data_IF_263006751055
#
_entry.id   IF_263006751055
#
_cell.length_a   1.000
_cell.length_b   1.000
_cell.length_c   1.000
_cell.angle_alpha   90.00
_cell.angle_beta   90.00
_cell.angle_gamma   90.00
#
_symmetry.space_group_name_H-M   'P 1'
#
loop_
_entity.id
_entity.type
_entity.pdbx_description
1 polymer ?
#
# COMPACT_ATOMS: atom_id res chain seq x y z
N UNK A 1 -12.84 -13.15 12.20
CA UNK A 1 -12.12 -12.72 11.55
C UNK A 1 -11.44 -11.81 11.58
N UNK A 2 -10.08 -11.19 11.63
CA UNK A 2 -9.58 -10.19 11.48
C UNK A 2 -8.98 -9.37 10.02
N UNK A 3 -9.21 -8.79 10.10
CA UNK A 3 -9.08 -8.19 8.58
C UNK A 3 -8.55 -6.59 8.29
N UNK A 4 -7.60 -6.29 7.53
CA UNK A 4 -7.26 -4.83 7.11
C UNK A 4 -6.63 -4.79 5.94
N UNK A 5 -7.42 -3.31 5.53
CA UNK A 5 -7.30 -2.75 4.22
C UNK A 5 -5.30 -1.82 4.71
N UNK A 6 -4.54 -2.50 3.50
CA UNK A 6 -2.98 -1.85 3.62
C UNK A 6 -2.39 -1.21 2.37
N UNK A 7 -1.94 -0.51 2.25
CA UNK A 7 -1.22 0.24 0.82
C UNK A 7 0.06 1.22 1.43
N UNK A 8 0.98 0.86 0.22
CA UNK A 8 2.61 1.11 0.48
C UNK A 8 3.06 2.34 -0.65
N UNK A 9 3.71 3.17 -0.21
CA UNK A 9 4.94 4.00 -0.85
C UNK A 9 6.01 3.46 -0.66
N UNK A 10 6.36 4.04 -2.11
CA UNK A 10 7.70 3.41 -2.53
C UNK A 10 8.49 4.61 -3.71
N UNK A 11 9.85 4.64 -3.29
CA UNK A 11 10.69 5.49 -4.03
C UNK A 11 10.83 5.15 -5.47
N UNK A 12 10.42 3.88 -5.90
CA UNK A 12 10.52 3.17 -7.08
C UNK A 12 9.72 2.35 -7.23
N UNK A 13 9.09 2.04 -8.33
CA UNK A 13 8.22 0.83 -8.40
C UNK A 13 9.06 -0.17 -8.80
N UNK A 14 10.07 -0.56 -8.61
CA UNK A 14 11.48 -1.49 -8.48
C UNK A 14 11.82 -1.64 -7.29
N UNK A 15 11.11 -3.36 -6.60
CA UNK A 15 11.77 -3.30 -5.42
C UNK A 15 13.44 -3.85 -6.00
N UNK A 16 13.51 -4.02 -6.53
CA UNK A 16 15.07 -4.56 -6.81
C UNK A 16 15.88 -3.71 -7.39
N UNK A 17 16.80 -3.07 -6.51
CA UNK A 17 17.79 -1.83 -6.79
C UNK A 17 17.35 -0.43 -5.54
N UNK A 18 17.63 0.48 -6.35
CA UNK A 18 17.14 1.80 -5.77
C UNK A 18 16.15 2.15 -4.61
N UNK A 19 15.12 0.97 -5.12
CA UNK A 19 13.54 0.98 -4.59
C UNK A 19 13.48 1.37 -3.22
N UNK A 20 12.96 1.87 -2.08
CA UNK A 20 12.56 1.49 -0.87
C UNK A 20 11.27 1.82 -0.54
N UNK A 21 11.10 1.36 0.55
CA UNK A 21 9.57 1.65 1.60
C UNK A 21 9.60 2.66 2.18
N UNK A 22 8.64 3.67 1.78
CA UNK A 22 8.63 4.62 2.60
C UNK A 22 7.90 4.85 3.66
N UNK A 23 6.21 4.24 3.23
CA UNK A 23 5.49 4.81 3.91
C UNK A 23 4.50 3.57 3.97
N UNK A 24 3.70 2.83 4.63
CA UNK A 24 2.71 1.94 5.27
C UNK A 24 1.52 2.26 6.20
N UNK A 25 0.31 2.17 4.92
CA UNK A 25 -0.61 2.52 5.70
C UNK A 25 -1.75 1.36 6.31
N UNK A 26 -1.93 1.38 7.58
CA UNK A 26 -2.36 -0.34 7.97
C UNK A 26 -4.13 0.26 8.70
N UNK A 27 -4.89 -0.42 7.93
CA UNK A 27 -6.60 0.42 8.26
C UNK A 27 -6.96 -0.44 8.41
N UNK A 28 -7.64 -1.60 10.13
CA UNK A 28 -8.30 -2.15 10.43
C UNK A 28 -9.84 -2.03 9.95
N UNK A 29 -10.24 -3.21 9.36
CA UNK A 29 -11.74 -2.67 9.07
C UNK A 29 -13.02 -3.05 10.32
N UNK A 30 -12.26 -3.41 11.58
CA UNK A 30 -13.43 -3.54 12.81
C UNK A 30 -13.26 -1.80 13.55
N UNK A 31 -12.22 -1.18 13.72
CA UNK A 31 -11.90 0.20 14.27
C UNK A 31 -11.70 0.89 13.57
N UNK A 32 -11.36 0.75 12.31
CA UNK A 32 -11.19 2.05 11.34
C UNK A 32 -10.60 3.11 11.48
N UNK A 33 -9.21 2.88 12.10
CA UNK A 33 -8.45 3.98 12.48
C UNK A 33 -7.14 3.96 11.41
N UNK A 34 -6.71 4.46 10.64
CA UNK A 34 -5.47 3.95 9.99
C UNK A 34 -4.13 4.14 10.75
N UNK A 35 -3.28 3.21 10.79
CA UNK A 35 -2.17 3.17 11.45
C UNK A 35 -1.29 3.20 10.63
N UNK A 36 -0.29 4.58 10.65
CA UNK A 36 0.86 4.83 9.33
C UNK A 36 1.83 4.21 10.60
N UNK A 37 3.16 3.54 9.56
CA UNK A 37 4.47 3.48 9.53
C UNK A 37 5.11 4.38 8.31
N UNK A 38 6.11 4.33 8.69
CA UNK A 38 7.24 5.14 7.57
C UNK A 38 8.41 5.25 8.20
N UNK A 39 9.58 5.64 7.21
CA UNK A 39 11.01 6.13 7.47
C UNK A 39 11.48 7.17 8.78
N UNK A 40 12.12 7.27 9.14
CA UNK A 40 12.03 8.24 10.62
C UNK A 40 11.05 8.28 11.70
N UNK A 41 10.28 7.25 11.66
CA UNK A 41 9.82 7.02 12.99
C UNK A 41 10.53 6.14 14.01
N UNK A 42 11.86 5.64 13.57
CA UNK A 42 12.55 4.60 14.54
C UNK A 42 13.94 5.83 14.68
N UNK A 43 14.12 6.15 15.94
CA UNK A 43 15.24 7.05 16.48
C UNK A 43 16.61 6.28 16.55
N UNK A 44 17.04 6.31 15.15
CA UNK A 44 18.23 6.12 14.54
C UNK A 44 19.25 7.52 14.87
N UNK A 45 20.24 7.33 15.64
CA UNK A 45 21.06 8.71 15.92
C UNK A 45 21.35 9.23 14.18
N UNK A 46 21.74 10.00 14.19
CA UNK A 46 21.69 11.46 12.99
C UNK A 46 23.01 11.43 12.76
N UNK A 47 22.93 9.97 11.49
CA UNK A 47 23.70 10.01 10.85
C UNK A 47 23.11 9.97 9.00
N UNK A 48 23.54 11.14 8.58
CA UNK A 48 23.23 10.98 7.24
C UNK A 48 23.90 10.44 6.10
N UNK A 49 24.51 9.44 6.42
CA UNK A 49 24.70 8.19 5.44
C UNK A 49 23.55 7.54 4.69
N UNK A 50 23.72 7.12 3.98
CA UNK A 50 22.76 5.87 2.77
C UNK A 50 22.73 5.14 4.13
N UNK A 51 23.57 4.45 4.75
CA UNK A 51 22.84 3.65 5.42
C UNK A 51 21.95 4.11 6.38
N UNK A 52 21.82 4.78 6.68
CA UNK A 52 20.65 5.52 7.65
C UNK A 52 19.63 4.92 6.67
N UNK A 53 19.24 4.94 5.51
CA UNK A 53 17.53 4.31 4.92
C UNK A 53 17.61 3.10 4.77
N UNK A 54 18.49 2.42 4.57
CA UNK A 54 18.68 0.84 4.92
C UNK A 54 18.24 0.37 6.17
N UNK A 55 18.62 1.41 7.20
CA UNK A 55 18.21 0.47 8.74
C UNK A 55 16.90 1.16 9.30
N UNK A 56 16.72 2.49 8.52
CA UNK A 56 15.22 2.45 8.34
C UNK A 56 14.14 1.89 8.13
N UNK A 57 13.97 1.71 6.64
CA UNK A 57 13.81 0.83 5.80
C UNK A 57 13.05 -0.98 6.87
N UNK A 58 14.72 -1.46 7.16
CA UNK A 58 14.49 -2.48 7.83
C UNK A 58 14.08 -2.79 9.13
N UNK A 59 14.01 -1.52 10.12
CA UNK A 59 12.65 -1.22 11.12
C UNK A 59 11.50 -1.10 10.38
N UNK A 60 11.28 -0.37 9.74
CA UNK A 60 10.06 -0.30 9.20
C UNK A 60 9.39 -1.67 9.03
N UNK A 61 9.68 -2.49 8.11
CA UNK A 61 9.75 -3.61 7.23
C UNK A 61 9.51 -4.84 8.85
N UNK A 62 10.35 -4.79 9.44
CA UNK A 62 9.94 -5.56 11.15
C UNK A 62 8.38 -4.78 11.50
N UNK A 63 8.61 -3.72 11.99
CA UNK A 63 7.22 -3.04 12.44
C UNK A 63 5.93 -3.82 11.56
N UNK A 64 6.46 -3.33 10.61
CA UNK A 64 4.89 -3.81 9.06
C UNK A 64 4.44 -5.57 9.60
N UNK A 65 5.57 -6.21 9.33
CA UNK A 65 5.30 -7.72 9.72
C UNK A 65 4.89 -7.72 11.18
N UNK A 66 4.71 -7.48 12.14
CA UNK A 66 4.52 -7.45 13.02
C UNK A 66 3.02 -6.89 13.61
N UNK A 67 2.98 -5.81 12.39
CA UNK A 67 1.14 -5.21 12.56
C UNK A 67 0.38 -6.25 11.66
N UNK A 68 0.89 -6.80 10.84
CA UNK A 68 0.45 -8.19 9.60
C UNK A 68 -0.06 -9.53 10.24
N UNK A 69 0.95 -9.75 11.34
CA UNK A 69 0.57 -11.02 12.37
C UNK A 69 -0.88 -10.46 13.17
N UNK A 70 -0.90 -9.24 13.23
CA UNK A 70 -2.48 -9.65 13.63
C UNK A 70 -3.99 -10.31 12.90
N UNK A 71 -3.43 -9.98 11.91
CA UNK A 71 -4.58 -9.82 10.78
C UNK A 71 -5.06 -11.51 9.54
N UNK A 72 -6.12 -11.81 9.81
CA UNK A 72 -6.02 -13.01 8.97
C UNK A 72 -6.45 -12.85 7.17
N UNK A 73 -6.80 -11.80 6.97
CA UNK A 73 -6.71 -11.15 5.68
C UNK A 73 -6.45 -9.59 5.73
N UNK A 74 -5.70 -9.20 4.30
CA UNK A 74 -5.01 -8.48 3.58
C UNK A 74 -5.84 -8.28 3.04
N UNK A 75 -6.28 -6.66 2.49
CA UNK A 75 -6.81 -6.38 1.45
C UNK A 75 -6.19 -4.88 0.68
N UNK A 76 -6.33 -4.94 -0.35
CA UNK A 76 -5.34 -3.93 -0.92
C UNK A 76 -5.95 -4.11 -2.69
N UNK A 77 -5.28 -2.65 -3.28
CA UNK A 77 -5.34 -2.96 -4.58
C UNK A 77 -4.16 -2.62 -5.43
N UNK A 78 -4.64 -4.04 -6.45
CA UNK A 78 -3.66 -4.83 -6.86
C UNK A 78 -2.62 -5.20 -5.88
N UNK A 79 -3.00 -5.37 -4.91
CA UNK A 79 -2.03 -6.07 -3.69
C UNK A 79 -1.04 -7.12 -4.32
N UNK A 80 -1.61 -8.36 -4.91
CA UNK A 80 -1.30 -9.48 -5.48
C UNK A 80 0.24 -9.39 -6.29
N UNK A 81 0.01 -8.15 -7.21
CA UNK A 81 1.05 -7.93 -8.38
C UNK A 81 2.07 -6.76 -7.48
N UNK A 82 1.91 -6.21 -6.52
CA UNK A 82 2.65 -4.82 -6.38
C UNK A 82 2.83 -5.23 -4.85
N UNK A 83 1.91 -4.29 -3.60
CA UNK A 83 2.65 -4.08 -2.34
C UNK A 83 3.06 -5.74 -1.74
N UNK A 84 2.21 -6.71 -2.00
CA UNK A 84 2.65 -7.76 -1.34
C UNK A 84 4.49 -8.20 -2.28
N UNK A 85 4.47 -8.64 -3.30
CA UNK A 85 5.73 -9.18 -3.82
C UNK A 85 6.77 -8.20 -3.39
N UNK A 86 6.32 -6.38 -3.20
CA UNK A 86 7.16 -5.43 -3.31
C UNK A 86 7.85 -5.67 -1.61
N UNK A 87 6.94 -5.70 -0.98
CA UNK A 87 6.83 -5.84 0.49
C UNK A 87 7.95 -7.10 1.14
N UNK A 88 8.10 -8.61 0.40
CA UNK A 88 8.24 -9.35 0.10
C UNK A 88 9.95 -9.16 0.20
N UNK A 89 10.02 -8.60 -1.08
CA UNK A 89 11.51 -8.57 -2.38
C UNK A 89 12.36 -7.76 -0.98
N UNK A 90 11.98 -6.75 -0.58
CA UNK A 90 12.26 -5.37 0.00
C UNK A 90 12.87 -6.54 1.66
N UNK A 91 12.19 -7.37 2.19
CA UNK A 91 12.33 -8.02 3.56
C UNK A 91 13.56 -9.18 3.14
N UNK A 92 13.64 -9.51 2.06
CA UNK A 92 14.52 -10.27 1.66
C UNK A 92 15.81 -9.41 1.26
N UNK A 93 15.83 -8.59 0.98
CA UNK A 93 17.12 -7.42 0.62
C UNK A 93 17.67 -6.82 1.65
N UNK A 94 16.70 -6.74 2.84
CA UNK A 94 17.28 -6.23 4.31
C UNK A 94 17.70 -7.47 5.11
N UNK A 95 17.43 -8.63 5.12
CA UNK A 95 17.73 -9.42 5.74
C UNK A 95 16.85 -10.01 6.72
N UNK A 96 15.18 -9.39 6.70
CA UNK A 96 14.20 -9.27 7.23
C UNK A 96 13.59 -10.53 7.28
N UNK A 97 13.22 -11.16 8.20
CA UNK A 97 12.77 -13.03 8.12
C UNK A 97 10.89 -12.20 7.80
N UNK A 98 10.47 -13.21 6.80
CA UNK A 98 9.43 -13.38 6.20
C UNK A 98 8.65 -14.34 6.46
N UNK A 99 7.71 -14.12 7.90
CA UNK A 99 6.87 -15.11 8.49
C UNK A 99 5.44 -15.10 8.60
N UNK A 100 4.85 -14.30 7.61
CA UNK A 100 3.83 -13.75 7.76
C UNK A 100 2.98 -14.46 6.63
N UNK A 101 1.66 -14.87 6.40
CA UNK A 101 0.96 -16.02 5.88
C UNK A 101 -0.45 -15.65 5.93
N UNK A 102 -1.28 -14.35 5.52
CA UNK A 102 -2.20 -14.10 5.38
C UNK A 102 -2.90 -14.36 4.34
N UNK A 103 -4.33 -14.60 4.26
CA UNK A 103 -5.46 -14.29 3.29
C UNK A 103 -5.16 -13.39 2.56
N UNK A 104 -5.06 -13.12 0.88
CA UNK A 104 -4.90 -11.95 0.37
C UNK A 104 -6.53 -11.88 -0.11
N UNK A 105 -6.89 -10.04 -0.51
CA UNK A 105 -7.84 -9.93 -1.22
C UNK A 105 -7.91 -8.55 -1.76
N UNK A 106 -7.58 -8.47 -3.30
CA UNK A 106 -7.01 -7.85 -3.94
C UNK A 106 -8.53 -7.28 -4.65
N UNK A 107 -8.62 -5.97 -4.11
CA UNK A 107 -10.05 -5.02 -4.97
C UNK A 107 -9.76 -5.26 -6.61
N UNK A 108 -8.86 -4.98 -7.05
CA UNK A 108 -8.89 -4.96 -8.58
C UNK A 108 -9.12 -5.66 -9.59
N UNK A 109 -9.05 -6.89 -8.76
CA UNK A 109 -9.16 -8.50 -9.37
C UNK A 109 -10.23 -8.86 -9.33
N UNK A 110 -11.08 -8.49 -7.61
CA UNK A 110 -12.63 -8.61 -7.66
C UNK A 110 -13.16 -7.28 -8.75
N UNK A 111 -12.88 -6.74 -8.85
CA UNK A 111 -13.36 -5.44 -9.80
C UNK A 111 -13.42 -6.28 -11.43
N UNK A 112 -12.35 -6.63 -11.51
CA UNK A 112 -12.00 -6.90 -13.13
C UNK A 112 -12.82 -8.70 -13.36
N UNK A 113 -13.15 -9.23 -12.21
CA UNK A 113 -13.98 -10.61 -12.64
C UNK A 113 -15.23 -10.45 -12.74
N UNK A 114 -15.56 -8.84 -12.37
CA UNK A 114 -17.27 -8.92 -13.02
C UNK A 114 -17.56 -8.67 -14.08
N UNK A 115 -18.45 -9.41 -15.07
CA UNK A 115 -18.57 -9.58 -16.31
C UNK A 115 -19.56 -8.01 -16.64
N UNK A 116 -20.20 -7.63 -15.64
CA UNK A 116 -20.93 -6.64 -16.02
C UNK A 116 -20.17 -5.28 -16.34
N UNK A 117 -18.89 -5.23 -16.13
CA UNK A 117 -17.85 -4.01 -16.00
C UNK A 117 -16.72 -4.41 -16.99
N UNK A 118 -17.57 -4.84 -18.28
CA UNK A 118 -16.76 -4.62 -19.97
C UNK A 118 -17.54 -3.63 -20.37
N UNK A 119 -16.20 -2.54 -20.13
CA UNK A 119 -17.06 -1.78 -21.15
C UNK A 119 -17.46 -1.65 -22.53
N UNK A 120 -18.33 -1.91 -23.46
CA UNK A 120 -18.98 -2.29 -24.18
C UNK A 120 -17.89 -1.37 -25.27
N UNK A 121 -17.43 -1.62 -26.66
CA UNK A 121 -16.77 -1.06 -27.62
C UNK A 121 -15.53 -0.76 -27.23
N UNK A 122 -14.25 -1.14 -27.35
CA UNK A 122 -13.22 -0.25 -28.16
C UNK A 122 -12.34 0.96 -28.07
N UNK A 123 -13.36 1.89 -26.77
CA UNK A 123 -12.37 2.56 -26.47
C UNK A 123 -11.68 2.55 -24.95
N UNK A 124 -10.39 1.93 -25.02
CA UNK A 124 -9.68 1.67 -23.36
C UNK A 124 -9.77 0.54 -22.80
N UNK A 125 -8.82 0.10 -22.49
CA UNK A 125 -9.14 -0.75 -21.41
C UNK A 125 -9.51 0.03 -19.55
N UNK A 126 -10.28 -0.97 -19.61
CA UNK A 126 -10.75 -0.26 -18.24
C UNK A 126 -9.38 0.56 -17.40
N UNK A 127 -8.86 0.84 -17.02
CA UNK A 127 -7.92 1.35 -16.10
C UNK A 127 -7.85 0.71 -14.91
N UNK A 128 -9.13 0.37 -14.05
CA UNK A 128 -8.71 -0.10 -13.16
C UNK A 128 -7.86 0.46 -11.60
N UNK A 129 -7.43 1.46 -12.22
CA UNK A 129 -7.16 2.46 -11.03
C UNK A 129 -8.00 2.39 -9.71
N UNK A 130 -7.79 2.53 -8.37
CA UNK A 130 -8.35 2.78 -7.16
C UNK A 130 -9.47 3.93 -7.28
N UNK A 131 -9.11 4.95 -8.08
CA UNK A 131 -9.47 6.28 -8.54
C UNK A 131 -11.09 5.31 -9.57
N UNK A 132 -10.74 5.20 -10.51
CA UNK A 132 -11.80 4.90 -11.29
C UNK A 132 -12.63 3.53 -10.65
N UNK A 133 -12.04 2.68 -10.07
CA UNK A 133 -12.95 1.58 -9.15
C UNK A 133 -14.17 2.10 -8.26
N UNK A 134 -13.06 3.53 -7.62
CA UNK A 134 -14.10 4.59 -6.13
C UNK A 134 -15.20 5.05 -7.10
N UNK A 135 -14.86 5.84 -7.97
CA UNK A 135 -15.86 6.49 -9.40
C UNK A 135 -16.90 5.45 -9.68
N UNK A 136 -16.50 4.39 -9.98
CA UNK A 136 -17.69 3.71 -10.80
C UNK A 136 -18.49 2.71 -9.34
N UNK A 137 -18.31 3.35 -8.28
CA UNK A 137 -18.64 2.72 -6.66
C UNK A 137 -19.22 3.82 -6.10
N UNK A 138 -19.77 5.24 -6.87
CA UNK A 138 -20.10 6.55 -6.71
C UNK A 138 -19.56 6.52 -5.13
N UNK A 139 -18.13 6.30 -4.96
CA UNK A 139 -17.28 6.59 -3.71
C UNK A 139 -16.47 8.35 -3.82
N UNK A 140 -17.05 9.20 -2.89
CA UNK A 140 -15.97 10.60 -3.25
C UNK A 140 -14.81 10.63 -2.79
N UNK A 141 -14.12 10.53 -4.06
CA UNK A 141 -12.63 11.27 -3.81
C UNK A 141 -12.37 12.25 -3.32
N UNK A 142 -11.79 12.30 -2.53
CA UNK A 142 -10.26 13.26 -1.76
C UNK A 142 -9.42 13.38 -2.80
N UNK A 143 -9.63 14.49 -3.81
CA UNK A 143 -8.41 14.42 -4.70
C UNK A 143 -7.27 14.68 -4.00
N UNK A 144 -6.39 13.88 -4.70
CA UNK A 144 -4.68 13.75 -4.81
C UNK A 144 -4.19 14.23 -5.63
N UNK A 145 -3.40 15.37 -5.22
CA UNK A 145 -2.22 15.75 -6.33
C UNK A 145 -1.43 14.64 -6.93
N UNK A 146 -1.40 14.50 -8.48
CA UNK A 146 -0.66 13.76 -8.74
C UNK A 146 0.85 13.65 -8.49
N UNK A 147 1.39 12.47 -8.06
CA UNK A 147 2.48 12.46 -7.46
C UNK A 147 3.56 12.73 -8.09
N UNK A 148 4.42 14.12 -7.96
CA UNK A 148 5.91 14.37 -8.85
C UNK A 148 6.52 13.74 -8.62
N UNK A 149 7.71 13.16 -9.72
CA UNK A 149 8.69 12.41 -9.27
C UNK A 149 9.74 13.09 -8.51
N UNK A 150 9.62 14.17 -8.38
CA UNK A 150 10.48 15.17 -7.72
C UNK A 150 9.97 15.08 -6.09
N UNK A 151 9.66 14.30 -5.59
CA UNK A 151 9.22 14.34 -4.46
C UNK A 151 10.08 13.21 -3.28
N UNK A 152 11.10 11.94 -4.82
CA UNK A 152 11.63 11.30 -4.48
C UNK A 152 12.68 11.46 -3.90
N UNK A 153 13.07 12.64 -5.06
CA UNK A 153 14.79 13.47 -4.31
C UNK A 153 14.28 14.32 -2.94
N UNK A 154 13.58 14.54 -2.78
CA UNK A 154 13.15 15.14 -1.45
C UNK A 154 13.44 13.82 0.08
N UNK A 155 13.27 12.76 -0.41
CA UNK A 155 13.40 11.73 0.66
C UNK A 155 15.19 11.49 0.54
N UNK A 156 15.85 11.54 -0.92
CA UNK A 156 16.83 11.33 -0.54
C UNK A 156 17.91 13.14 -0.17
N UNK A 157 17.07 13.80 0.55
CA UNK A 157 17.38 15.21 0.65
C UNK A 157 17.60 15.22 2.05
N UNK A 158 17.56 16.51 2.44
CA UNK A 158 18.17 16.85 3.88
C UNK A 158 17.12 16.59 5.01
N UNK A 159 17.05 16.17 6.29
CA UNK A 159 16.11 15.98 6.88
C UNK A 159 14.66 16.79 6.76
N UNK A 160 14.59 17.95 6.60
CA UNK A 160 13.99 18.85 6.70
C UNK A 160 12.41 18.55 5.38
N UNK A 161 13.41 18.28 4.19
CA UNK A 161 12.64 17.86 2.68
C UNK A 161 12.19 16.60 2.83
N UNK A 162 13.30 15.56 3.71
CA UNK A 162 12.53 14.02 3.52
C UNK A 162 11.18 14.26 4.81
N UNK A 163 11.43 14.96 5.98
CA UNK A 163 10.16 15.08 7.05
C UNK A 163 9.21 15.45 6.19
N UNK A 164 8.79 16.46 5.49
CA UNK A 164 8.06 16.95 4.83
C UNK A 164 7.38 16.03 3.57
N UNK A 165 8.06 15.39 2.90
CA UNK A 165 8.04 14.07 1.93
C UNK A 165 7.43 13.37 2.46
N UNK A 166 7.53 12.48 3.36
CA UNK A 166 7.29 11.18 4.24
C UNK A 166 5.80 11.92 4.48
N UNK A 167 5.70 12.99 5.32
CA UNK A 167 4.16 13.36 5.43
C UNK A 167 3.08 13.66 4.56
N UNK A 168 3.35 13.99 3.24
CA UNK A 168 2.80 14.32 2.33
C UNK A 168 2.27 12.81 1.19
N UNK A 169 3.50 11.96 1.83
CA UNK A 169 2.91 10.07 1.60
C UNK A 169 2.09 9.84 1.99
N UNK A 170 2.33 9.62 3.51
CA UNK A 170 1.80 9.40 5.00
C UNK A 170 0.57 9.84 4.40
N UNK A 171 -0.15 11.28 4.46
CA UNK A 171 -1.39 11.39 3.71
C UNK A 171 -2.21 11.20 2.67
N UNK A 172 -1.42 10.90 1.53
CA UNK A 172 -1.82 10.07 0.04
C UNK A 172 -1.80 8.91 0.61
N UNK A 173 -1.07 7.95 0.86
CA UNK A 173 -1.30 6.62 1.32
C UNK A 173 -3.00 6.51 2.53
N UNK A 174 -3.29 7.15 3.58
CA UNK A 174 -3.74 7.19 4.44
C UNK A 174 -5.05 7.22 3.31
N UNK A 175 -5.22 8.36 2.90
CA UNK A 175 -6.57 8.46 1.83
C UNK A 175 -6.42 7.49 0.72
N UNK A 176 -5.90 6.52 0.15
CA UNK A 176 -5.66 5.00 -0.46
C UNK A 176 -6.79 4.18 0.51
N UNK A 177 -6.05 4.19 1.48
CA UNK A 177 -6.78 2.93 2.37
C UNK A 177 -7.60 3.12 2.57
N UNK A 178 -8.49 4.22 3.23
CA UNK A 178 -9.85 4.74 3.57
C UNK A 178 -10.70 4.39 1.85
N UNK A 179 -10.24 4.85 0.90
CA UNK A 179 -10.60 4.96 -0.66
C UNK A 179 -11.21 3.59 -0.79
N UNK A 180 -10.06 2.52 -0.45
CA UNK A 180 -9.62 0.98 -0.69
C UNK A 180 -10.78 0.33 0.32
N UNK A 181 -10.99 0.85 1.44
CA UNK A 181 -11.72 -0.08 2.63
C UNK A 181 -13.24 0.35 2.03
N UNK A 182 -13.74 1.30 1.26
CA UNK A 182 -15.07 1.38 0.80
C UNK A 182 -15.09 0.95 -0.36
N UNK A 183 -14.21 1.17 -1.22
CA UNK A 183 -14.15 0.61 -2.53
C UNK A 183 -14.51 -1.44 -1.75
N UNK A 184 -13.96 -2.08 -1.19
CA UNK A 184 -14.21 -3.17 -0.49
C UNK A 184 -15.38 -3.92 0.29
N UNK A 185 -16.01 -2.44 0.89
CA UNK A 185 -17.35 -2.79 1.08
C UNK A 185 -18.49 -2.79 0.35
N UNK A 186 -18.03 -2.19 -0.41
CA UNK A 186 -18.84 -1.94 -2.13
C UNK A 186 -18.95 -3.44 -2.79
N UNK A 187 -17.77 -3.69 -3.40
CA UNK A 187 -17.49 -4.98 -3.37
C UNK A 187 -17.60 -6.31 -3.04
N UNK A 188 -17.71 -6.39 -2.09
CA UNK A 188 -18.13 -7.52 -0.61
C UNK A 188 -19.81 -7.57 -0.73
N UNK A 189 -20.49 -6.42 -0.01
CA UNK A 189 -21.81 -6.30 -0.74
C UNK A 189 -22.53 -6.34 -1.79
N UNK A 190 -22.03 -6.41 -2.82
CA UNK A 190 -22.34 -6.54 -4.24
C UNK A 190 -22.29 -8.51 -4.42
N UNK A 191 -21.56 -9.10 -3.86
CA UNK A 191 -21.07 -10.76 -3.96
C UNK A 191 -20.10 -10.75 -4.73
N UNK A 192 -19.64 -9.67 -5.18
CA UNK A 192 -18.37 -9.53 -5.90
C UNK A 192 -17.00 -10.34 -5.68
N UNK A 193 -17.35 -11.73 -4.99
CA UNK A 193 -16.05 -12.46 -3.97
C UNK A 193 -14.94 -12.75 -4.71
N UNK A 194 -13.66 -12.55 -4.69
CA UNK A 194 -12.88 -13.50 -4.89
C UNK A 194 -12.49 -14.24 -4.76
N UNK A 195 -11.79 -15.24 -4.95
CA UNK A 195 -11.35 -16.64 -4.19
C UNK A 195 -10.00 -16.29 -3.49
N UNK A 196 -9.98 -16.07 -2.37
CA UNK A 196 -9.09 -16.08 -1.20
C UNK A 196 -7.89 -16.71 -1.31
N UNK A 197 -6.92 -15.98 -2.28
CA UNK A 197 -5.77 -17.23 -1.73
C UNK A 197 -4.87 -16.95 -1.17
N UNK A 198 -4.34 -18.36 -0.52
CA UNK A 198 -3.46 -18.33 1.02
C UNK A 198 -2.30 -17.21 0.30
N UNK A 199 -1.93 -16.64 1.04
CA UNK A 199 -0.01 -15.69 0.51
C UNK A 199 0.16 -16.99 0.55
N UNK A 200 1.27 -17.51 -0.29
CA UNK A 200 2.57 -18.18 -0.03
C UNK A 200 3.91 -17.47 -0.32
#
# INVERSE_FOLDING_TARGET
>A
MYSAVFDIETTDLGAVGAGIVTVVCIRPMQTRRTKTLHLGMYEFEKDDSYGFLEREETALLRAVLEEFRKYHVLIGHNIEKFDWPYLRSRAFIRDVSWDVYPALYDTLKAFRRTRFLTVPNGYGKPTGSLAHVADFAAITQEKTAIYPRARWEKIWGNKARREEALREEADHCQRDVRMNAQVFEFLWAADMRPTIKKAI
#
